data_IF_434238914977
#
_entry.id   IF_434238914977
#
_cell.length_a   1.000
_cell.length_b   1.000
_cell.length_c   1.000
_cell.angle_alpha   90.00
_cell.angle_beta   90.00
_cell.angle_gamma   90.00
#
_symmetry.space_group_name_H-M   'P 1'
#
loop_
_entity.id
_entity.type
_entity.pdbx_description
1 polymer ?
#
# COMPACT_ATOMS: atom_id res chain seq x y z
N UNK A 1 -14.12 -15.91 -18.78
CA UNK A 1 -14.02 -13.82 -18.67
C UNK A 1 -12.60 -13.79 -19.14
N UNK A 2 -11.95 -14.52 -17.81
CA UNK A 2 -10.25 -14.20 -17.57
C UNK A 2 -9.20 -14.44 -18.89
N UNK A 3 -9.80 -14.65 -19.78
CA UNK A 3 -8.78 -15.52 -20.81
C UNK A 3 -9.33 -14.15 -22.00
N UNK A 4 -10.23 -13.92 -21.75
CA UNK A 4 -10.53 -12.99 -23.34
C UNK A 4 -10.77 -11.49 -23.23
N UNK A 5 -9.58 -10.89 -22.01
CA UNK A 5 -10.00 -9.37 -22.14
C UNK A 5 -8.40 -9.09 -21.14
N UNK A 6 -7.71 -8.04 -22.17
CA UNK A 6 -6.77 -7.64 -21.50
C UNK A 6 -7.01 -5.84 -21.31
N UNK A 7 -5.86 -5.37 -20.49
CA UNK A 7 -5.31 -5.84 -19.07
C UNK A 7 -6.59 -6.83 -18.33
N UNK A 8 -6.33 -7.68 -17.29
CA UNK A 8 -7.26 -8.55 -17.01
C UNK A 8 -8.31 -7.65 -16.06
N UNK A 9 -9.28 -8.15 -15.98
CA UNK A 9 -10.72 -7.51 -14.98
C UNK A 9 -10.54 -8.77 -13.99
N UNK A 10 -11.44 -7.61 -12.30
CA UNK A 10 -11.62 -8.77 -11.85
C UNK A 10 -13.07 -8.42 -11.57
N UNK A 11 -13.69 -9.38 -11.43
CA UNK A 11 -15.14 -10.06 -12.01
C UNK A 11 -15.53 -10.41 -10.50
N UNK A 12 -16.54 -10.20 -9.60
CA UNK A 12 -17.28 -10.80 -8.38
C UNK A 12 -18.58 -11.25 -9.13
N UNK A 13 -19.08 -12.27 -8.66
CA UNK A 13 -20.28 -13.70 -9.24
C UNK A 13 -20.77 -13.93 -7.95
N UNK A 14 -22.04 -13.82 -8.25
CA UNK A 14 -23.06 -14.28 -7.10
C UNK A 14 -24.18 -14.89 -7.32
N UNK A 15 -24.51 -16.08 -7.50
CA UNK A 15 -26.13 -16.78 -7.66
C UNK A 15 -26.80 -16.55 -6.70
N UNK A 16 -28.16 -16.09 -7.59
CA UNK A 16 -29.39 -15.91 -6.53
C UNK A 16 -30.53 -16.85 -7.08
N UNK A 17 -30.76 -18.00 -6.17
CA UNK A 17 -32.01 -18.99 -5.95
C UNK A 17 -33.03 -18.13 -6.32
N UNK A 18 -33.98 -18.45 -7.17
CA UNK A 18 -35.36 -18.10 -7.68
C UNK A 18 -36.52 -19.14 -7.01
N UNK A 19 -37.96 -18.87 -6.97
CA UNK A 19 -38.90 -19.95 -7.34
C UNK A 19 -38.71 -21.07 -8.34
N UNK A 20 -39.12 -21.73 -8.04
CA UNK A 20 -39.43 -22.86 -9.52
C UNK A 20 -38.06 -23.59 -9.83
N UNK A 21 -36.73 -23.44 -9.13
CA UNK A 21 -35.45 -23.90 -9.20
C UNK A 21 -34.91 -22.93 -10.56
N UNK A 22 -35.81 -21.39 -11.06
CA UNK A 22 -34.50 -20.88 -11.51
C UNK A 22 -33.36 -20.33 -10.69
N UNK A 23 -32.34 -19.81 -11.46
CA UNK A 23 -31.34 -19.31 -10.91
C UNK A 23 -30.68 -17.59 -11.59
N UNK A 24 -30.74 -16.54 -11.39
CA UNK A 24 -30.00 -15.88 -11.61
C UNK A 24 -28.31 -15.83 -11.27
N UNK A 25 -27.46 -15.60 -12.40
CA UNK A 25 -26.17 -15.13 -12.15
C UNK A 25 -25.68 -13.64 -12.15
N UNK A 26 -25.94 -12.97 -10.76
CA UNK A 26 -25.36 -11.50 -10.76
C UNK A 26 -23.72 -11.67 -10.95
N UNK A 27 -23.48 -10.82 -12.33
CA UNK A 27 -22.05 -10.70 -12.26
C UNK A 27 -21.70 -8.98 -12.10
N UNK A 28 -20.90 -8.51 -10.89
CA UNK A 28 -20.46 -7.16 -10.89
C UNK A 28 -18.78 -6.86 -11.87
N UNK A 29 -18.94 -6.46 -12.49
CA UNK A 29 -17.32 -5.25 -13.02
C UNK A 29 -17.20 -4.18 -12.50
N UNK A 30 -16.26 -4.10 -11.75
CA UNK A 30 -15.60 -3.24 -11.09
C UNK A 30 -14.91 -2.23 -11.85
N UNK A 31 -15.38 -1.11 -11.87
CA UNK A 31 -14.59 -0.12 -12.86
C UNK A 31 -12.84 -0.15 -12.53
N UNK A 32 -12.48 -0.34 -14.00
CA UNK A 32 -10.87 -0.77 -13.99
C UNK A 32 -10.14 0.61 -14.29
N UNK A 33 -8.94 0.43 -13.73
CA UNK A 33 -8.01 1.53 -13.63
C UNK A 33 -6.76 1.55 -14.53
N UNK A 34 -6.62 0.27 -15.47
CA UNK A 34 -5.69 0.11 -16.30
C UNK A 34 -6.36 0.29 -17.75
N UNK A 35 -7.38 0.78 -17.88
CA UNK A 35 -8.38 0.46 -19.19
C UNK A 35 -7.27 1.99 -19.72
N UNK A 36 -7.76 1.81 -21.43
CA UNK A 36 -9.39 1.11 -21.69
C UNK A 36 -8.75 -0.29 -21.70
N UNK A 37 -9.83 -1.35 -22.02
CA UNK A 37 -9.48 -2.90 -22.09
C UNK A 37 -9.70 -3.48 -23.73
N UNK A 38 -9.00 -3.94 -23.94
CA UNK A 38 -9.56 -4.77 -24.90
C UNK A 38 -9.81 -5.91 -25.15
N UNK A 39 -10.63 -6.30 -25.85
CA UNK A 39 -11.42 -7.59 -26.15
C UNK A 39 -10.60 -8.34 -27.01
N UNK A 40 -9.89 -9.22 -26.80
CA UNK A 40 -8.92 -10.28 -27.86
C UNK A 40 -9.45 -11.57 -27.60
N UNK A 41 -10.90 -11.81 -27.29
CA UNK A 41 -11.45 -13.26 -27.28
C UNK A 41 -11.63 -13.78 -28.64
N UNK A 42 -11.48 -14.85 -29.41
CA UNK A 42 -11.54 -15.38 -30.86
C UNK A 42 -10.36 -14.24 -31.53
N UNK A 43 -10.14 -13.41 -31.00
CA UNK A 43 -9.15 -12.31 -32.42
C UNK A 43 -9.84 -11.21 -32.40
N UNK A 44 -10.51 -10.74 -31.69
CA UNK A 44 -11.38 -9.31 -31.95
C UNK A 44 -11.04 -8.70 -32.20
N UNK A 45 -10.14 -8.34 -30.58
CA UNK A 45 -9.13 -7.21 -30.70
C UNK A 45 -9.65 -5.66 -30.89
N UNK A 46 -10.75 -5.84 -30.43
CA UNK A 46 -11.42 -4.21 -29.86
C UNK A 46 -12.03 -4.01 -28.41
N UNK A 47 -11.86 -2.44 -28.64
CA UNK A 47 -12.15 -1.71 -27.50
C UNK A 47 -13.59 -1.07 -27.50
N UNK A 48 -14.20 -1.77 -26.50
CA UNK A 48 -15.62 -1.00 -25.84
C UNK A 48 -16.18 -0.37 -25.08
N UNK A 49 -16.76 0.66 -25.33
CA UNK A 49 -17.56 1.39 -23.42
C UNK A 49 -18.89 1.17 -23.69
N UNK A 50 -19.61 1.36 -22.74
CA UNK A 50 -20.85 1.33 -22.60
C UNK A 50 -21.17 2.41 -21.75
N UNK A 51 -22.55 3.12 -22.43
CA UNK A 51 -23.82 3.67 -22.22
C UNK A 51 -25.16 3.43 -21.70
N UNK A 52 -26.28 4.40 -21.69
CA UNK A 52 -28.15 4.14 -21.29
C UNK A 52 -27.94 3.30 -22.42
N UNK A 53 -27.64 3.60 -23.91
CA UNK A 53 -28.61 3.66 -25.22
C UNK A 53 -27.89 1.91 -25.50
N UNK A 54 -26.54 1.13 -24.63
CA UNK A 54 -25.68 -0.02 -25.24
C UNK A 54 -24.35 0.05 -25.50
N UNK A 55 -23.90 -1.24 -25.43
CA UNK A 55 -21.94 -1.21 -26.21
C UNK A 55 -21.54 -0.82 -26.79
N UNK A 56 -20.93 -0.17 -27.39
CA UNK A 56 -20.16 0.52 -28.83
C UNK A 56 -19.25 0.60 -28.83
N UNK A 57 -18.04 0.06 -29.93
CA UNK A 57 -16.68 0.32 -30.50
C UNK A 57 -15.78 1.35 -29.95
N UNK A 58 -14.91 1.83 -28.88
CA UNK A 58 -14.42 3.15 -29.12
C UNK A 58 -13.93 3.49 -30.18
N UNK A 59 -13.87 5.09 -30.74
CA UNK A 59 -12.90 5.50 -31.51
C UNK A 59 -11.46 6.06 -31.10
N UNK A 60 -11.26 6.85 -32.05
CA UNK A 60 -9.96 7.19 -31.25
C UNK A 60 -9.29 8.20 -30.54
N UNK A 61 -10.27 8.99 -30.53
CA UNK A 61 -10.32 10.28 -29.71
C UNK A 61 -11.13 9.41 -28.21
N UNK A 62 -11.86 8.49 -28.21
CA UNK A 62 -12.09 8.35 -27.28
C UNK A 62 -10.97 7.20 -26.74
N UNK A 63 -10.55 6.55 -27.65
CA UNK A 63 -9.47 5.71 -26.72
C UNK A 63 -7.94 7.17 -26.37
N UNK A 64 -8.06 8.07 -26.87
CA UNK A 64 -6.91 8.83 -26.79
C UNK A 64 -7.47 9.42 -25.08
N UNK A 65 -8.68 9.75 -24.86
CA UNK A 65 -9.42 10.25 -23.63
C UNK A 65 -9.25 9.16 -22.52
N UNK A 66 -9.46 7.85 -22.90
CA UNK A 66 -9.45 6.42 -22.21
C UNK A 66 -7.80 6.46 -21.54
N UNK A 67 -7.10 6.38 -22.25
CA UNK A 67 -5.70 6.47 -22.06
C UNK A 67 -5.21 7.33 -20.90
N UNK A 68 -5.72 8.82 -21.22
CA UNK A 68 -5.37 10.51 -20.85
C UNK A 68 -5.90 9.81 -19.16
N UNK A 69 -7.03 9.29 -19.62
CA UNK A 69 -7.51 9.26 -17.81
C UNK A 69 -6.75 8.32 -16.43
N UNK A 70 -6.30 7.25 -17.28
CA UNK A 70 -4.95 6.14 -16.66
C UNK A 70 -4.17 7.38 -16.39
N UNK A 71 -3.41 8.03 -16.93
CA UNK A 71 -1.87 8.36 -16.81
C UNK A 71 -2.49 9.75 -15.77
N UNK A 72 -3.75 10.21 -15.70
CA UNK A 72 -4.05 11.18 -14.77
C UNK A 72 -3.83 10.32 -13.10
N UNK A 73 -4.01 9.29 -13.14
CA UNK A 73 -4.21 8.43 -11.77
C UNK A 73 -2.82 8.43 -11.29
N UNK A 74 -1.95 7.68 -12.23
CA UNK A 74 -0.69 7.81 -11.93
C UNK A 74 0.05 9.20 -11.17
N UNK A 75 -0.30 9.97 -11.89
CA UNK A 75 0.13 11.11 -11.44
C UNK A 75 -0.53 11.39 -10.58
N UNK A 76 -1.50 11.53 -9.90
CA UNK A 76 -2.34 12.01 -8.96
C UNK A 76 -1.67 11.09 -7.67
N UNK A 77 -1.77 9.71 -7.50
CA UNK A 77 -1.07 8.75 -6.47
C UNK A 77 0.43 9.17 -6.40
N UNK A 78 1.86 9.60 -7.58
CA UNK A 78 2.35 10.15 -7.02
C UNK A 78 2.87 11.59 -6.49
N UNK A 79 1.80 12.32 -6.77
CA UNK A 79 1.79 13.80 -6.29
C UNK A 79 1.15 13.76 -4.95
N UNK A 80 0.44 12.49 -4.48
CA UNK A 80 -0.12 12.31 -3.10
C UNK A 80 1.04 11.77 -1.97
N UNK A 81 1.91 10.86 -2.89
CA UNK A 81 2.80 10.58 -2.08
C UNK A 81 4.05 11.32 -1.40
N UNK A 82 4.25 12.06 -2.73
CA UNK A 82 5.92 13.42 -2.66
C UNK A 82 5.90 14.07 -1.86
N UNK A 83 4.10 14.96 -1.80
CA UNK A 83 3.53 15.80 -1.08
C UNK A 83 3.51 15.20 0.79
N UNK A 84 3.40 13.78 0.64
CA UNK A 84 2.71 13.36 2.09
C UNK A 84 4.72 13.21 2.87
N UNK A 85 5.40 12.70 1.65
CA UNK A 85 7.16 12.52 2.18
C UNK A 85 7.69 13.85 2.55
N UNK A 86 7.70 14.99 1.20
CA UNK A 86 7.77 16.50 2.17
C UNK A 86 7.11 17.07 3.43
N UNK A 87 6.10 16.87 3.91
CA UNK A 87 5.53 16.64 5.03
C UNK A 87 5.98 15.66 6.10
N UNK A 88 6.32 15.22 5.95
CA UNK A 88 7.00 14.09 6.88
C UNK A 88 8.54 14.59 7.14
N UNK A 89 9.48 15.13 5.69
CA UNK A 89 10.62 15.94 6.46
C UNK A 89 10.87 17.12 6.38
N UNK A 90 9.44 17.86 6.53
CA UNK A 90 9.49 18.81 7.25
C UNK A 90 8.93 18.77 8.50
N UNK A 91 8.20 18.15 8.87
CA UNK A 91 7.57 17.81 10.39
C UNK A 91 6.21 18.07 10.74
N UNK A 92 5.83 18.02 9.64
CA UNK A 92 4.43 19.03 8.72
C UNK A 92 3.42 17.36 9.33
N UNK A 93 3.47 16.77 10.23
CA UNK A 93 2.99 15.75 10.73
C UNK A 93 1.51 15.62 11.16
N UNK A 94 0.52 15.27 11.41
CA UNK A 94 -0.84 14.95 11.79
C UNK A 94 -0.93 14.91 13.46
N UNK A 95 0.26 14.90 13.87
CA UNK A 95 0.45 15.07 15.37
C UNK A 95 1.64 15.09 16.01
N UNK A 96 2.44 15.53 16.75
CA UNK A 96 4.06 16.00 16.72
C UNK A 96 4.99 14.70 16.88
N UNK A 97 5.69 14.66 16.17
CA UNK A 97 6.44 13.43 15.95
C UNK A 97 7.84 13.27 16.62
N UNK A 98 8.68 11.95 16.64
CA UNK A 98 9.38 11.63 16.81
C UNK A 98 10.29 12.75 15.86
N UNK A 99 11.98 13.15 15.87
CA UNK A 99 12.99 13.32 15.31
C UNK A 99 13.87 12.17 14.89
N UNK A 100 14.28 12.45 13.68
CA UNK A 100 15.57 10.94 12.53
C UNK A 100 14.40 9.96 11.93
N UNK A 101 15.01 9.03 11.79
CA UNK A 101 14.54 7.97 10.38
C UNK A 101 12.77 7.46 10.92
N UNK A 102 12.51 7.86 9.86
CA UNK A 102 10.85 7.09 9.50
C UNK A 102 10.59 6.03 8.84
N UNK A 103 10.28 5.29 9.15
CA UNK A 103 9.62 3.82 8.31
C UNK A 103 8.31 4.16 8.08
N UNK A 104 7.71 4.68 6.32
CA UNK A 104 6.67 4.64 6.36
C UNK A 104 5.52 3.74 5.20
N UNK A 105 4.90 3.53 5.47
CA UNK A 105 3.87 2.91 4.67
C UNK A 105 2.65 3.55 4.24
N UNK A 106 2.44 3.50 2.64
CA UNK A 106 1.35 4.05 1.70
C UNK A 106 0.51 2.86 1.35
N UNK A 107 -0.73 2.92 1.63
CA UNK A 107 -1.62 1.62 0.99
C UNK A 107 -2.81 2.94 0.46
N UNK A 108 -2.88 2.76 -1.34
CA UNK A 108 -3.01 3.69 -1.86
C UNK A 108 -4.09 3.01 -2.89
N UNK A 109 -5.42 2.73 -2.69
CA UNK A 109 -6.14 2.03 -3.32
C UNK A 109 -6.13 3.18 -4.87
N UNK A 110 -6.91 2.87 -5.57
CA UNK A 110 -6.87 3.28 -7.14
C UNK A 110 -8.40 4.25 -7.06
N UNK A 111 -8.93 3.67 -6.37
CA UNK A 111 -10.34 4.44 -6.31
C UNK A 111 -10.24 5.27 -5.53
N UNK A 112 -9.05 5.96 -4.57
CA UNK A 112 -8.87 7.19 -3.57
C UNK A 112 -9.01 8.10 -4.36
N UNK A 113 -8.78 8.48 -6.00
CA UNK A 113 -8.29 9.65 -6.70
C UNK A 113 -9.84 9.81 -7.48
N UNK A 114 -10.77 8.90 -7.40
CA UNK A 114 -12.26 9.22 -7.99
C UNK A 114 -12.88 10.07 -6.84
N UNK A 115 -13.83 11.88 -7.50
CA UNK A 115 -14.18 12.44 -6.63
C UNK A 115 -15.49 11.59 -5.98
N UNK A 116 -15.86 10.72 -6.58
CA UNK A 116 -17.49 10.44 -6.02
C UNK A 116 -16.88 9.09 -4.62
N UNK A 117 -15.23 8.78 -4.50
CA UNK A 117 -15.06 7.81 -3.13
C UNK A 117 -14.98 8.56 -1.96
N UNK A 118 -15.20 8.81 -1.15
CA UNK A 118 -15.92 9.05 0.02
C UNK A 118 -16.58 8.38 0.96
N UNK A 119 -15.75 7.52 1.88
CA UNK A 119 -16.02 6.90 3.02
C UNK A 119 -16.80 7.99 4.03
N UNK A 120 -17.84 7.09 4.40
CA UNK A 120 -18.67 7.95 5.40
C UNK A 120 -18.14 7.77 6.74
N UNK A 121 -17.82 8.53 7.63
CA UNK A 121 -17.35 8.61 8.86
C UNK A 121 -18.04 7.94 9.87
N UNK A 122 -19.08 7.08 10.17
CA UNK A 122 -19.71 6.42 10.95
C UNK A 122 -18.45 4.95 10.33
N UNK A 123 -18.53 4.45 9.17
CA UNK A 123 -17.56 3.27 8.43
C UNK A 123 -16.66 3.54 9.05
N UNK A 124 -16.07 4.97 8.95
CA UNK A 124 -14.27 4.66 9.67
C UNK A 124 -14.37 4.76 11.02
N UNK A 125 -14.81 4.93 11.68
CA UNK A 125 -15.31 5.04 13.48
C UNK A 125 -15.51 3.22 13.38
N UNK A 126 -15.91 2.84 12.47
CA UNK A 126 -16.11 1.02 12.93
C UNK A 126 -14.37 0.19 12.81
N UNK A 127 -13.87 0.97 11.76
CA UNK A 127 -12.36 0.50 11.94
C UNK A 127 -11.30 0.93 12.70
N UNK A 128 -11.66 1.70 13.70
CA UNK A 128 -10.63 2.43 14.45
C UNK A 128 -10.40 1.53 15.33
N UNK A 129 -11.44 0.64 15.73
CA UNK A 129 -10.38 -0.41 16.63
C UNK A 129 -9.26 -1.03 16.27
N UNK A 130 -9.69 -1.30 14.71
CA UNK A 130 -8.64 -2.17 13.97
C UNK A 130 -7.42 -1.35 13.73
N UNK A 131 -7.10 0.27 13.53
CA UNK A 131 -6.09 0.51 13.68
C UNK A 131 -5.30 0.78 14.54
N UNK A 132 -4.10 -0.22 14.57
CA UNK A 132 -3.35 -0.52 15.25
C UNK A 132 -2.30 0.16 14.43
N UNK A 133 -1.34 1.37 15.40
CA UNK A 133 0.08 1.60 14.71
C UNK A 133 1.22 0.83 15.02
N UNK A 134 2.43 1.07 14.11
CA UNK A 134 3.14 0.00 14.06
C UNK A 134 3.83 -0.12 15.14
N UNK A 135 4.47 -1.09 15.48
CA UNK A 135 5.26 -1.15 16.87
C UNK A 135 5.18 -0.57 18.43
N UNK A 136 3.22 -0.45 18.30
CA UNK A 136 2.62 0.09 19.53
C UNK A 136 2.36 -0.90 20.09
N UNK A 137 2.27 -0.90 21.49
CA UNK A 137 1.54 -1.96 22.64
C UNK A 137 0.37 -1.15 23.46
N UNK A 138 -0.05 0.23 23.03
CA UNK A 138 -1.01 1.09 23.56
C UNK A 138 -1.56 2.30 22.05
N UNK A 139 -2.07 2.46 22.21
CA UNK A 139 -2.71 4.01 20.84
C UNK A 139 -3.68 4.42 21.67
N UNK A 140 -3.93 5.79 20.77
CA UNK A 140 -5.18 6.96 21.44
C UNK A 140 -5.58 7.30 19.45
N UNK A 141 -7.22 6.89 19.88
CA UNK A 141 -7.89 7.40 18.72
C UNK A 141 -8.01 8.96 18.29
N UNK A 142 -8.04 9.68 17.20
CA UNK A 142 -7.81 11.29 17.13
C UNK A 142 -8.87 10.94 15.81
N UNK A 143 -10.01 12.34 15.75
CA UNK A 143 -10.71 12.68 14.03
C UNK A 143 -9.72 13.96 13.73
N UNK A 144 -9.50 13.77 12.38
CA UNK A 144 -8.81 15.09 11.43
C UNK A 144 -9.94 15.45 10.52
N UNK A 145 -9.53 16.33 10.10
CA UNK A 145 -10.58 17.16 8.61
C UNK A 145 -10.03 16.02 7.69
N UNK A 146 -8.88 15.22 7.79
CA UNK A 146 -8.18 14.00 6.47
C UNK A 146 -9.03 12.89 6.87
N UNK A 147 -9.36 12.17 8.06
CA UNK A 147 -10.23 10.86 8.33
C UNK A 147 -9.74 10.72 9.65
N UNK A 148 -9.85 9.79 9.90
CA UNK A 148 -9.63 9.14 11.67
C UNK A 148 -7.88 8.74 11.81
N UNK A 149 -7.52 8.89 12.73
CA UNK A 149 -5.86 8.55 13.08
C UNK A 149 -5.75 8.21 14.16
N UNK A 150 -5.23 6.84 14.24
CA UNK A 150 -4.46 6.50 15.67
C UNK A 150 -3.31 6.87 15.98
N UNK A 151 -3.08 7.06 17.22
CA UNK A 151 -1.33 7.15 17.27
C UNK A 151 -1.03 6.53 18.42
N UNK A 152 0.66 6.08 19.08
CA UNK A 152 1.17 5.60 19.89
C UNK A 152 1.91 6.65 20.60
N UNK A 153 1.45 7.17 21.40
CA UNK A 153 2.79 8.24 22.43
C UNK A 153 3.87 7.79 22.79
N UNK A 154 4.57 8.65 23.11
CA UNK A 154 6.29 8.23 23.81
C UNK A 154 6.10 9.84 24.92
N UNK A 155 7.76 10.02 25.06
CA UNK A 155 7.93 11.00 25.78
C UNK A 155 7.70 12.33 25.62
N UNK A 156 7.60 13.37 26.31
CA UNK A 156 7.18 14.67 25.84
C UNK A 156 6.48 15.15 25.04
N UNK A 157 4.98 14.47 25.24
CA UNK A 157 3.83 14.43 24.19
C UNK A 157 4.04 14.23 22.51
N UNK A 158 5.03 13.31 22.49
CA UNK A 158 5.14 13.44 21.26
C UNK A 158 5.10 11.94 20.46
N UNK A 159 4.44 11.23 19.20
CA UNK A 159 4.27 10.21 18.92
C UNK A 159 5.86 9.85 17.98
N UNK A 160 5.29 8.52 18.73
CA UNK A 160 6.43 7.69 17.48
C UNK A 160 5.89 6.95 16.68
N UNK A 161 4.80 6.60 16.48
CA UNK A 161 4.15 5.86 15.65
C UNK A 161 2.36 6.36 15.32
N UNK A 162 1.92 5.96 13.98
CA UNK A 162 0.94 6.25 14.23
C UNK A 162 0.39 5.77 12.24
N UNK A 163 -1.11 5.73 12.45
CA UNK A 163 -1.56 5.51 11.15
C UNK A 163 -3.06 6.23 11.21
N UNK A 164 -2.81 6.87 9.65
CA UNK A 164 -4.13 8.13 9.17
C UNK A 164 -5.19 6.95 8.34
N UNK A 165 -5.96 6.79 8.27
CA UNK A 165 -6.79 6.35 7.63
C UNK A 165 -7.65 7.64 6.83
N UNK A 166 -7.51 8.23 5.87
CA UNK A 166 -8.03 9.53 4.84
C UNK A 166 -9.44 8.64 4.08
N UNK A 167 -10.66 9.56 4.38
CA UNK A 167 -11.73 9.64 3.74
C UNK A 167 -11.90 9.09 2.83
N UNK A 168 -10.86 9.25 1.22
CA UNK A 168 -10.86 8.62 0.31
C UNK A 168 -10.62 6.74 0.62
N UNK A 169 -10.04 6.81 1.26
CA UNK A 169 -9.72 4.60 2.00
C UNK A 169 -8.02 4.77 1.67
N UNK A 170 -7.75 6.01 1.68
CA UNK A 170 -5.78 5.58 1.53
C UNK A 170 -5.11 5.59 2.92
N UNK A 171 -4.58 4.98 3.43
CA UNK A 171 -3.71 4.67 4.65
C UNK A 171 -2.43 4.42 4.40
N UNK A 172 -1.99 5.99 5.74
CA UNK A 172 -0.64 6.32 5.87
C UNK A 172 -0.11 5.96 7.44
N UNK A 173 0.86 4.93 7.00
CA UNK A 173 1.19 4.54 8.12
C UNK A 173 2.51 4.52 8.56
N UNK A 174 3.22 5.72 9.78
CA UNK A 174 4.20 5.73 9.90
C UNK A 174 5.27 5.61 11.20
N UNK A 175 6.08 4.48 11.54
CA UNK A 175 7.23 4.06 12.71
C UNK A 175 8.39 4.98 12.70
N UNK A 176 9.15 5.59 13.98
CA UNK A 176 9.68 6.29 14.20
C UNK A 176 10.99 5.39 15.36
N UNK A 177 10.74 4.78 16.00
CA UNK A 177 11.63 3.93 16.73
C UNK A 177 12.82 2.73 16.49
N UNK A 178 12.09 2.19 14.98
CA UNK A 178 13.15 1.27 14.61
C UNK A 178 14.13 1.65 14.00
N UNK A 179 14.06 3.16 13.49
CA UNK A 179 15.25 3.77 12.96
C UNK A 179 16.02 4.76 14.10
N UNK A 180 15.44 4.65 15.76
CA UNK A 180 16.32 5.53 16.49
C UNK A 180 17.76 5.01 16.26
N UNK A 181 18.77 6.32 16.37
CA UNK A 181 20.03 5.79 16.65
C UNK A 181 20.44 5.66 18.48
N UNK A 182 20.81 4.29 18.39
CA UNK A 182 21.05 3.96 19.82
C UNK A 182 22.94 4.97 19.53
N UNK A 183 23.59 4.67 21.05
CA UNK A 183 25.31 4.51 20.86
C UNK A 183 25.70 3.42 20.37
N UNK A 184 25.22 2.63 19.46
CA UNK A 184 26.07 1.86 18.88
C UNK A 184 26.21 2.08 17.51
N UNK A 185 25.42 2.76 16.62
CA UNK A 185 24.93 3.25 15.05
C UNK A 185 23.50 3.65 14.71
N UNK A 186 24.15 3.72 13.26
CA UNK A 186 22.28 3.40 12.72
C UNK A 186 22.33 2.39 12.21
N UNK A 187 21.35 1.98 12.54
CA UNK A 187 21.03 0.41 12.36
C UNK A 187 19.76 0.49 11.82
N UNK A 188 19.37 -0.46 10.55
CA UNK A 188 17.99 -0.96 10.70
C UNK A 188 17.99 -2.68 10.77
N UNK A 189 16.85 -2.82 12.03
CA UNK A 189 16.78 -4.43 12.39
C UNK A 189 16.52 -5.37 11.57
N UNK A 190 17.02 -6.34 10.90
CA UNK A 190 16.73 -7.08 9.48
C UNK A 190 15.89 -8.00 10.01
N UNK A 191 15.34 -8.03 11.28
CA UNK A 191 14.07 -9.17 10.83
C UNK A 191 13.32 -8.46 11.78
N UNK A 192 13.28 -7.40 12.66
CA UNK A 192 12.34 -6.58 13.28
C UNK A 192 11.60 -5.61 12.44
N UNK A 193 12.54 -4.74 11.21
CA UNK A 193 11.22 -4.05 10.72
C UNK A 193 10.42 -4.92 9.61
N UNK A 194 10.83 -6.05 9.15
CA UNK A 194 10.47 -6.81 7.93
C UNK A 194 8.70 -7.47 8.87
N UNK A 195 9.40 -8.00 9.74
CA UNK A 195 8.21 -8.91 11.09
C UNK A 195 7.07 -7.90 11.11
N UNK A 196 7.30 -6.36 11.49
CA UNK A 196 6.45 -5.36 11.76
C UNK A 196 5.37 -5.21 10.50
N UNK A 197 6.14 -5.23 9.53
CA UNK A 197 5.27 -4.34 7.87
C UNK A 197 4.54 -5.41 7.66
N UNK A 198 4.85 -6.55 7.85
CA UNK A 198 4.17 -7.64 7.33
C UNK A 198 2.64 -7.98 8.26
N UNK A 199 2.68 -7.80 9.68
CA UNK A 199 2.17 -7.63 10.24
C UNK A 199 0.92 -6.09 10.00
N UNK A 200 1.78 -5.45 9.80
CA UNK A 200 0.86 -4.00 9.52
C UNK A 200 0.15 -4.39 8.40
N UNK A 201 1.26 -4.77 7.32
CA UNK A 201 0.13 -4.55 5.88
C UNK A 201 -1.23 -5.90 6.03
N UNK A 202 -0.87 -6.61 6.82
CA UNK A 202 -1.51 -7.73 6.66
C UNK A 202 -3.24 -7.01 7.54
N UNK A 203 -3.00 -6.31 8.66
CA UNK A 203 -3.79 -5.02 9.60
C UNK A 203 -4.80 -4.68 8.72
N UNK A 204 -3.66 -3.64 7.89
CA UNK A 204 -4.21 -2.21 7.18
C UNK A 204 -5.23 -3.10 5.50
N UNK A 205 -4.61 -4.26 5.16
CA UNK A 205 -5.61 -4.88 4.16
C UNK A 205 -6.70 -5.41 4.78
N UNK A 206 -7.12 -5.67 5.62
CA UNK A 206 -7.97 -6.40 6.41
C UNK A 206 -8.97 -4.55 6.37
N UNK A 207 -8.81 -3.49 6.89
CA UNK A 207 -9.46 -2.77 7.13
C UNK A 207 -9.97 -2.49 6.18
N UNK A 208 -9.20 -1.69 5.11
CA UNK A 208 -9.63 -1.71 3.87
C UNK A 208 -10.26 -2.24 3.03
N UNK A 209 -10.14 -3.73 3.00
CA UNK A 209 -11.14 -4.74 2.65
C UNK A 209 -12.53 -4.80 3.39
N UNK A 210 -12.66 -4.52 4.94
CA UNK A 210 -13.81 -4.45 5.81
C UNK A 210 -14.66 -3.19 5.13
N UNK A 211 -13.97 -1.74 4.79
CA UNK A 211 -14.38 -0.95 4.31
C UNK A 211 -15.11 -1.27 3.08
N UNK A 212 -15.26 -2.26 2.10
CA UNK A 212 -15.67 -2.35 0.86
C UNK A 212 -14.58 -1.75 0.07
N UNK A 213 -12.96 -1.33 0.19
CA UNK A 213 -12.52 -0.68 -0.97
C UNK A 213 -12.18 -1.82 -1.98
N UNK A 214 -12.02 -1.34 -3.22
CA UNK A 214 -12.08 -2.78 -4.25
C UNK A 214 -11.08 -2.19 -4.68
N UNK A 215 -9.97 -3.12 -5.00
CA UNK A 215 -8.47 -3.35 -6.08
C UNK A 215 -8.50 -2.92 -6.96
N UNK A 216 -7.57 -2.52 -8.03
CA UNK A 216 -6.26 -2.68 -7.50
C UNK A 216 -5.54 -1.60 -6.54
N UNK A 217 -4.84 -1.89 -5.46
CA UNK A 217 -4.38 -1.23 -4.42
C UNK A 217 -2.59 -0.79 -4.80
N UNK A 218 -2.04 0.19 -5.07
CA UNK A 218 -0.59 0.94 -4.99
C UNK A 218 -0.11 0.19 -2.77
N UNK A 219 0.86 -0.11 -3.16
CA UNK A 219 1.47 -0.66 -1.66
C UNK A 219 2.91 0.04 -2.02
N UNK A 220 2.91 1.23 -1.40
CA UNK A 220 4.18 2.00 -0.96
C UNK A 220 5.51 1.81 0.18
N UNK A 221 6.57 1.30 0.20
CA UNK A 221 7.41 1.73 1.67
C UNK A 221 8.02 3.06 1.12
N UNK A 222 8.51 3.49 2.00
CA UNK A 222 9.80 5.08 1.91
C UNK A 222 10.69 5.04 3.32
N UNK A 223 11.59 4.91 3.28
CA UNK A 223 12.63 5.40 4.65
C UNK A 223 13.09 6.48 4.54
N UNK A 224 12.93 7.29 5.33
CA UNK A 224 13.16 8.77 5.62
C UNK A 224 14.39 9.42 6.85
N UNK A 225 15.45 10.00 6.23
CA UNK A 225 16.27 10.13 7.21
C UNK A 225 17.41 9.24 7.45
N UNK A 226 17.26 8.06 6.50
CA UNK A 226 18.64 6.64 6.85
C UNK A 226 19.73 6.83 6.20
N UNK A 227 20.18 8.15 5.73
CA UNK A 227 21.11 8.30 4.86
C UNK A 227 22.91 7.80 6.23
N UNK A 228 23.15 6.58 5.89
CA UNK A 228 24.21 6.17 6.55
C UNK A 228 23.68 5.27 7.61
N UNK A 229 22.74 4.64 7.41
CA UNK A 229 21.88 3.50 7.91
C UNK A 229 22.51 1.94 7.34
N UNK A 230 22.94 1.19 8.10
CA UNK A 230 23.06 -0.21 7.78
C UNK A 230 22.51 -1.23 8.26
N UNK A 231 21.68 -2.63 8.08
CA UNK A 231 21.15 -3.70 8.49
C UNK A 231 21.75 -4.20 9.75
N UNK A 232 21.49 -4.01 10.63
CA UNK A 232 22.06 -5.13 12.06
C UNK A 232 21.15 -6.19 11.99
N UNK A 233 22.33 -7.56 11.33
CA UNK A 233 21.14 -9.13 11.68
C UNK A 233 22.30 -9.95 12.87
N UNK A 234 22.12 -10.47 13.53
CA UNK A 234 22.76 -11.40 14.54
C UNK A 234 23.54 -12.77 13.40
N UNK A 235 22.94 -12.78 12.17
CA UNK A 235 23.92 -13.45 10.71
C UNK A 235 24.87 -12.59 10.53
N UNK A 236 24.58 -11.26 10.48
CA UNK A 236 25.57 -10.26 9.77
C UNK A 236 27.09 -10.13 10.90
N UNK A 237 27.09 -11.25 11.62
CA UNK A 237 28.25 -10.59 12.52
C UNK A 237 29.70 -10.69 11.93
N UNK A 238 29.98 -10.20 10.50
CA UNK A 238 31.48 -10.02 10.12
C UNK A 238 31.26 -8.95 9.44
N UNK A 239 30.84 -7.70 9.31
CA UNK A 239 30.26 -6.66 8.05
C UNK A 239 31.26 -5.83 9.16
N UNK A 240 32.54 -5.83 8.74
CA UNK A 240 33.45 -4.43 8.96
C UNK A 240 33.32 -3.80 7.74
N UNK A 241 32.95 -3.83 6.38
CA UNK A 241 32.72 -2.88 5.70
C UNK A 241 31.96 -1.91 5.84
N UNK A 242 32.53 -0.69 5.80
CA UNK A 242 32.23 0.85 5.45
C UNK A 242 30.84 0.96 4.75
N UNK A 243 31.13 0.30 3.60
CA UNK A 243 30.22 0.41 2.37
C UNK A 243 28.70 -0.13 2.18
N UNK A 244 28.93 -1.04 2.95
CA UNK A 244 27.17 -1.17 3.52
C UNK A 244 26.44 -0.75 4.12
N UNK A 245 26.24 0.81 3.54
CA UNK A 245 25.60 2.04 4.37
C UNK A 245 24.66 2.66 3.16
N UNK A 246 23.32 2.94 3.34
CA UNK A 246 22.13 3.53 2.49
C UNK A 246 22.90 4.95 2.35
N UNK A 247 23.42 5.11 1.33
CA UNK A 247 23.76 6.41 0.70
C UNK A 247 22.58 7.64 0.39
N UNK A 248 21.48 7.07 0.61
CA UNK A 248 20.10 8.22 0.27
C UNK A 248 19.62 8.60 1.18
N UNK A 249 19.54 9.58 1.93
CA UNK A 249 18.74 10.26 2.73
C UNK A 249 17.34 9.70 2.71
N UNK A 250 16.44 9.85 1.50
CA UNK A 250 15.23 9.36 1.69
C UNK A 250 15.45 7.79 0.59
N UNK A 251 14.63 6.95 1.34
CA UNK A 251 15.01 5.31 0.36
C UNK A 251 13.51 5.14 0.02
N UNK A 252 13.33 5.81 -1.44
CA UNK A 252 11.82 5.49 -1.89
C UNK A 252 12.05 4.34 -2.84
N UNK A 253 11.12 3.47 -2.23
CA UNK A 253 11.03 1.74 -3.16
C UNK A 253 10.18 2.00 -4.05
N UNK A 254 10.32 1.12 -5.27
CA UNK A 254 8.85 0.46 -6.45
C UNK A 254 7.58 0.48 -5.42
N UNK A 255 7.01 0.55 -6.29
CA UNK A 255 5.10 0.10 -6.19
C UNK A 255 5.04 -1.42 -5.93
N UNK A 256 4.39 -2.05 -5.01
CA UNK A 256 3.96 -3.50 -5.63
C UNK A 256 2.25 -3.16 -5.69
N UNK A 257 1.42 -3.51 -7.08
CA UNK A 257 0.55 -3.31 -7.21
C UNK A 257 -0.42 -5.22 -6.58
N UNK A 258 -1.53 -4.64 -6.27
CA UNK A 258 -2.47 -5.72 -5.55
C UNK A 258 -3.64 -5.61 -6.36
N UNK A 259 -3.96 -6.58 -7.25
CA UNK A 259 -5.16 -6.82 -8.00
C UNK A 259 -6.28 -8.10 -6.91
N UNK A 260 -6.27 -8.23 -6.19
CA UNK A 260 -6.72 -8.91 -4.96
C UNK A 260 -6.55 -8.93 -3.58
N UNK A 261 -7.42 -9.90 -3.04
CA UNK A 261 -7.21 -9.55 -1.87
C UNK A 261 -6.93 -11.09 -1.34
N UNK A 262 -6.96 -12.08 -2.33
CA UNK A 262 -5.96 -13.55 -2.35
C UNK A 262 -4.88 -13.33 -2.51
N UNK A 263 -3.85 -12.29 -1.29
CA UNK A 263 -2.68 -12.29 -1.61
C UNK A 263 -2.10 -12.51 -0.62
N UNK A 264 -0.89 -13.03 -0.01
CA UNK A 264 -0.15 -13.01 1.23
C UNK A 264 0.61 -11.87 1.02
N UNK A 265 0.54 -10.81 2.56
CA UNK A 265 1.60 -9.67 2.99
C UNK A 265 3.14 -9.89 2.79
N UNK A 266 3.71 -11.53 2.83
CA UNK A 266 4.75 -11.97 2.48
C UNK A 266 5.11 -12.25 1.01
N UNK A 267 4.32 -12.50 -0.39
CA UNK A 267 4.26 -12.38 -1.13
C UNK A 267 4.84 -10.96 -1.97
N UNK A 268 3.31 -10.18 -1.30
CA UNK A 268 3.74 -8.07 -1.81
C UNK A 268 4.91 -7.89 -1.14
N UNK A 269 5.75 -8.38 0.02
CA UNK A 269 6.66 -7.27 0.71
C UNK A 269 7.72 -7.73 0.73
N UNK A 270 8.49 -9.28 0.33
CA UNK A 270 9.42 -10.00 0.21
C UNK A 270 10.34 -9.10 -1.26
N UNK A 271 9.54 -9.03 -2.21
CA UNK A 271 10.38 -7.84 -3.43
C UNK A 271 10.63 -6.81 -3.15
N UNK A 272 10.10 -6.40 -2.40
CA UNK A 272 10.74 -4.58 -1.69
C UNK A 272 10.96 -4.97 -0.31
N UNK A 273 11.40 -5.97 0.67
CA UNK A 273 12.68 -6.36 1.04
C UNK A 273 13.83 -6.52 0.87
N UNK A 274 13.67 -7.02 -0.69
CA UNK A 274 15.39 -7.63 -0.70
C UNK A 274 15.37 -6.37 -1.46
N UNK A 275 14.94 -5.29 -1.66
CA UNK A 275 15.43 -3.66 -2.89
C UNK A 275 16.40 -3.07 -1.30
N UNK A 276 15.36 -3.08 0.19
CA UNK A 276 16.58 -2.41 1.35
C UNK A 276 17.70 -3.29 1.56
N UNK A 277 17.60 -4.93 0.96
CA UNK A 277 18.50 -5.53 1.27
C UNK A 277 19.93 -5.22 -0.05
N UNK A 278 19.18 -4.54 -0.71
CA UNK A 278 20.45 -4.56 -1.94
C UNK A 278 20.90 -3.01 -1.53
N UNK A 279 20.17 -2.44 -1.12
CA UNK A 279 20.07 -0.95 -0.83
C UNK A 279 21.50 -0.87 0.33
N UNK A 280 22.01 -1.94 0.82
CA UNK A 280 22.84 -1.89 2.07
C UNK A 280 23.79 -3.05 1.30
N UNK A 281 23.76 -3.32 0.51
CA UNK A 281 25.02 -4.22 -0.48
C UNK A 281 24.93 -5.88 -0.55
N UNK A 282 23.25 -6.29 -0.08
CA UNK A 282 23.21 -7.56 0.32
C UNK A 282 22.36 -7.89 -1.34
N UNK A 283 22.29 -9.26 -1.60
CA UNK A 283 21.63 -9.69 -3.11
C UNK A 283 20.17 -9.87 -2.54
N UNK A 284 19.89 -10.03 -1.30
CA UNK A 284 18.15 -10.43 -1.37
C UNK A 284 18.13 -10.29 0.42
N UNK A 285 17.19 -9.98 0.71
CA UNK A 285 16.52 -10.77 2.37
C UNK A 285 17.03 -12.23 2.34
N UNK A 286 17.77 -12.74 3.92
CA UNK A 286 17.86 -13.69 4.38
C UNK A 286 16.68 -14.26 4.99
N UNK A 287 15.90 -13.58 5.22
CA UNK A 287 14.99 -13.88 6.26
C UNK A 287 13.78 -14.64 5.45
N UNK A 288 13.96 -15.43 4.25
CA UNK A 288 12.94 -15.75 3.66
C UNK A 288 13.51 -16.92 2.96
N UNK A 289 13.26 -18.04 3.01
CA UNK A 289 13.67 -19.29 1.97
C UNK A 289 13.49 -19.24 0.48
N UNK A 290 13.73 -20.29 -0.12
CA UNK A 290 13.77 -20.39 -1.72
C UNK A 290 12.17 -20.38 -2.37
N UNK A 291 11.14 -20.75 -1.33
CA UNK A 291 9.76 -21.06 -1.79
C UNK A 291 9.28 -19.47 -1.43
N UNK A 292 9.88 -18.56 -0.83
CA UNK A 292 9.59 -17.30 0.19
C UNK A 292 8.79 -17.51 1.06
N UNK A 293 9.08 -18.50 1.78
CA UNK A 293 8.42 -18.42 3.31
C UNK A 293 9.11 -17.88 3.88
N UNK A 294 8.43 -17.06 5.06
CA UNK A 294 9.65 -16.53 6.12
C UNK A 294 9.97 -17.37 7.03
N UNK A 295 11.61 -17.24 7.51
CA UNK A 295 12.51 -18.27 8.40
C UNK A 295 13.09 -17.57 9.70
N UNK A 296 12.73 -16.19 9.57
CA UNK A 296 13.51 -15.65 10.75
C UNK A 296 12.42 -15.79 12.26
N UNK A 297 13.44 -16.12 13.01
CA UNK A 297 12.92 -16.06 14.75
C UNK A 297 13.16 -15.00 15.35
#
# INVERSE_FOLDING_TARGET
>A
IRDGIEPRIVVASQIISLAEGKVVLVVRINRSWFGPHRVIFKGHDKFYSRNSAGKFPLDTSELRNAFNLSQSLVEKINNFKSSRILDLTSDNTPIPFYDGGKIVLHIIPFESFNPENNIDMDKLKEAQPKMVPMKASGWSPKINLEGILSYSGGQDNRSHSYIQLYRNGIVEAVEGLTLSSTREGKYIPSVGYESMLMQALKSYMGIIKDLGVNPPIAIYLTFIGVKGYKLSSRNIMFDSDEDNVINKDILNLPESIVETYDITPTAILRPIFDLVWNACGFERSFNFNEKGEWIAK
#
